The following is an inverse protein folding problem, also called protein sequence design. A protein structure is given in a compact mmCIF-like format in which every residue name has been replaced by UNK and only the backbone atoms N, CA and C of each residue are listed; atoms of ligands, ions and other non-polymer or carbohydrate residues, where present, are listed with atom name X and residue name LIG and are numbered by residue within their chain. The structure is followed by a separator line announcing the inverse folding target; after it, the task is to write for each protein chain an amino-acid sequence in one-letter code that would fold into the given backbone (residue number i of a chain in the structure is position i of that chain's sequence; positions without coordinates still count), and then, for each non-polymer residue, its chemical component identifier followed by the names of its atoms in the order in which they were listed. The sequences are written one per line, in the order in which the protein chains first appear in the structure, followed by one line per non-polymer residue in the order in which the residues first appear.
data_IF_087880068027
#
_entry.id   IF_087880068027
#
_cell.length_a   1.000
_cell.length_b   1.000
_cell.length_c   1.000
_cell.angle_alpha   90.00
_cell.angle_beta   90.00
_cell.angle_gamma   90.00
#
_symmetry.space_group_name_H-M   'P 1'
#
loop_
_entity.id
_entity.type
_entity.pdbx_description
1 polymer ?
#
# COMPACT_ATOMS: atom_id res chain seq x y z
N UNK A 1 -30.18 -36.41 -56.73
CA UNK A 1 -29.23 -36.15 -56.60
C UNK A 1 -29.10 -34.96 -55.86
N UNK A 2 -29.55 -35.22 -53.97
CA UNK A 2 -29.92 -34.13 -52.96
C UNK A 2 -28.82 -33.47 -52.70
N UNK A 3 -28.61 -31.87 -53.32
CA UNK A 3 -26.88 -30.76 -52.89
C UNK A 3 -27.99 -30.64 -51.27
N UNK A 4 -26.50 -31.11 -50.33
CA UNK A 4 -26.42 -30.94 -49.45
C UNK A 4 -25.77 -29.58 -49.18
N UNK A 5 -26.58 -28.00 -49.15
CA UNK A 5 -25.88 -26.79 -48.53
C UNK A 5 -25.40 -26.89 -46.98
N UNK A 6 -24.09 -27.10 -47.52
CA UNK A 6 -23.30 -26.36 -46.10
C UNK A 6 -23.21 -24.93 -45.75
N UNK A 7 -24.24 -24.60 -44.90
CA UNK A 7 -23.55 -23.19 -44.22
C UNK A 7 -22.88 -23.02 -43.73
N UNK A 8 -21.47 -22.74 -43.77
CA UNK A 8 -20.83 -22.90 -42.87
C UNK A 8 -21.38 -20.98 -41.90
N UNK A 9 -21.76 -21.28 -40.75
CA UNK A 9 -21.21 -20.16 -39.96
C UNK A 9 -20.54 -19.90 -39.42
N UNK A 10 -19.87 -18.78 -40.01
CA UNK A 10 -18.80 -18.00 -39.66
C UNK A 10 -18.99 -17.55 -38.23
N UNK A 11 -18.96 -18.06 -36.95
CA UNK A 11 -18.92 -17.36 -35.60
C UNK A 11 -18.22 -16.22 -36.05
N UNK A 12 -18.47 -14.95 -35.29
CA UNK A 12 -17.57 -14.02 -34.68
C UNK A 12 -16.44 -14.52 -33.99
N UNK A 13 -15.43 -14.82 -34.13
CA UNK A 13 -14.31 -15.12 -32.80
C UNK A 13 -14.04 -13.58 -32.30
N UNK A 14 -15.16 -13.64 -31.29
CA UNK A 14 -14.38 -12.51 -30.44
C UNK A 14 -12.84 -13.22 -30.56
N UNK A 15 -12.19 -12.09 -30.70
CA UNK A 15 -10.73 -11.98 -30.38
C UNK A 15 -10.55 -11.02 -28.77
N UNK A 16 -10.42 -12.10 -28.17
CA UNK A 16 -10.10 -11.64 -26.32
C UNK A 16 -8.79 -10.84 -27.22
N UNK A 17 -8.42 -9.87 -27.23
CA UNK A 17 -7.28 -9.24 -27.10
C UNK A 17 -7.52 -8.37 -26.09
N UNK A 18 -6.33 -9.62 -24.90
CA UNK A 18 -5.28 -9.00 -23.68
C UNK A 18 -4.81 -8.03 -24.59
N UNK A 19 -5.33 -6.54 -24.04
CA UNK A 19 -4.28 -5.20 -24.74
C UNK A 19 -2.81 -5.29 -23.58
N UNK A 20 -1.81 -5.46 -24.00
CA UNK A 20 -0.47 -5.42 -23.55
C UNK A 20 -1.05 -3.97 -23.22
N UNK A 21 -0.27 -4.14 -21.49
CA UNK A 21 -0.32 -3.23 -21.05
C UNK A 21 1.39 -2.16 -21.19
N UNK A 22 0.78 -0.88 -21.78
CA UNK A 22 1.55 -0.28 -21.96
C UNK A 22 1.93 1.04 -21.02
N UNK A 23 3.95 1.04 -20.84
CA UNK A 23 4.49 1.59 -19.88
C UNK A 23 4.82 2.76 -20.96
N UNK A 24 4.91 4.16 -20.18
CA UNK A 24 5.35 5.55 -20.71
C UNK A 24 6.78 5.93 -19.89
N UNK A 25 7.20 6.84 -20.13
CA UNK A 25 8.42 7.38 -19.27
C UNK A 25 8.87 8.86 -18.94
N UNK A 26 8.62 9.46 -18.00
CA UNK A 26 8.70 11.02 -17.94
C UNK A 26 9.97 11.13 -16.82
N UNK A 27 10.71 11.78 -17.26
CA UNK A 27 11.78 12.15 -16.41
C UNK A 27 12.69 10.90 -15.91
N UNK A 28 12.09 10.96 -14.78
CA UNK A 28 12.55 9.84 -13.84
C UNK A 28 11.22 8.45 -13.20
N UNK A 29 10.36 9.15 -13.91
CA UNK A 29 8.93 8.25 -13.58
C UNK A 29 8.78 7.20 -14.91
N UNK A 30 8.68 5.67 -14.85
CA UNK A 30 7.60 5.15 -15.34
C UNK A 30 6.53 5.10 -14.70
N UNK A 31 5.64 5.31 -15.80
CA UNK A 31 4.28 4.90 -15.39
C UNK A 31 3.13 4.34 -16.27
N UNK A 32 1.76 3.71 -16.07
CA UNK A 32 0.83 2.85 -17.30
C UNK A 32 -0.45 3.82 -16.65
N UNK A 33 -0.90 3.78 -17.78
CA UNK A 33 -2.74 4.42 -17.87
C UNK A 33 -3.78 3.51 -17.27
N UNK A 34 -4.32 3.62 -15.84
CA UNK A 34 -5.33 3.14 -15.57
C UNK A 34 -6.57 3.37 -15.71
N UNK A 35 -6.96 4.36 -16.13
CA UNK A 35 -8.41 5.25 -17.05
C UNK A 35 -8.14 6.56 -17.86
N UNK A 36 -7.78 5.99 -19.00
CA UNK A 36 -7.46 6.66 -20.10
C UNK A 36 -8.80 8.31 -20.51
N UNK A 37 -10.04 7.88 -19.97
CA UNK A 37 -10.95 8.73 -19.90
C UNK A 37 -11.16 9.62 -18.58
N UNK A 38 -10.77 9.26 -17.33
CA UNK A 38 -10.39 10.20 -16.13
C UNK A 38 -9.02 10.48 -15.85
N UNK A 39 -8.00 9.93 -17.11
CA UNK A 39 -6.61 10.84 -17.31
C UNK A 39 -5.63 10.39 -15.81
N UNK A 40 -6.43 9.15 -15.42
CA UNK A 40 -5.69 8.20 -14.40
C UNK A 40 -4.30 7.34 -14.85
N UNK A 41 -3.47 7.86 -13.81
CA UNK A 41 -2.06 6.65 -14.10
C UNK A 41 -1.40 6.21 -12.78
N UNK A 42 -0.97 5.15 -12.72
CA UNK A 42 0.01 4.92 -11.55
C UNK A 42 1.62 4.58 -12.14
N UNK A 43 2.58 5.49 -10.95
CA UNK A 43 3.54 5.30 -11.32
C UNK A 43 4.38 4.06 -10.97
N UNK A 44 4.95 3.12 -11.50
CA UNK A 44 5.75 2.28 -11.39
C UNK A 44 7.05 1.89 -11.32
N UNK A 45 7.45 2.56 -11.84
CA UNK A 45 9.10 2.57 -11.80
C UNK A 45 9.58 4.24 -11.38
N UNK A 46 10.96 3.73 -10.72
CA UNK A 46 11.56 5.53 -10.24
C UNK A 46 12.67 5.33 -10.69
N UNK A 47 13.62 5.80 -11.71
CA UNK A 47 15.14 5.88 -11.76
C UNK A 47 15.53 6.59 -11.58
N UNK A 48 15.89 7.04 -10.61
CA UNK A 48 16.63 7.64 -9.87
C UNK A 48 17.78 7.49 -8.45
N UNK A 49 18.80 8.20 -8.42
CA UNK A 49 19.83 8.29 -7.21
C UNK A 49 19.54 9.22 -5.77
N UNK A 50 18.29 10.09 -6.21
CA UNK A 50 18.25 11.12 -5.42
C UNK A 50 17.67 9.95 -4.22
N UNK A 51 18.11 11.13 -2.52
CA UNK A 51 17.68 10.49 -1.90
C UNK A 51 16.49 10.90 -0.85
N UNK A 52 16.03 11.74 -1.34
CA UNK A 52 14.37 12.14 -1.62
C UNK A 52 13.66 12.44 -2.45
N UNK A 53 13.07 11.55 -2.87
CA UNK A 53 11.50 11.10 -4.23
C UNK A 53 10.25 11.83 -3.67
N UNK A 54 9.42 12.56 -4.58
CA UNK A 54 8.72 13.29 -4.38
C UNK A 54 7.36 12.60 -5.59
N UNK A 55 6.78 11.60 -4.86
CA UNK A 55 5.55 11.39 -6.08
C UNK A 55 4.70 12.53 -6.22
N UNK A 56 4.65 13.61 -7.66
CA UNK A 56 3.33 14.12 -7.88
C UNK A 56 2.13 13.51 -7.71
N UNK A 57 1.77 15.12 -7.67
CA UNK A 57 -0.04 14.90 -7.97
C UNK A 57 -0.65 14.70 -9.30
N UNK A 58 0.27 14.88 -10.68
CA UNK A 58 0.21 15.40 -11.63
C UNK A 58 1.56 14.75 -12.26
N UNK A 59 1.45 14.09 -14.06
CA UNK A 59 2.65 13.69 -14.69
C UNK A 59 2.08 13.66 -16.00
N UNK A 60 2.33 14.44 -16.67
CA UNK A 60 2.06 14.75 -18.50
C UNK A 60 0.78 14.74 -18.43
N UNK A 61 0.19 15.40 -17.61
CA UNK A 61 -1.21 15.88 -17.87
C UNK A 61 -2.46 14.97 -17.31
N UNK A 62 -2.20 13.82 -16.65
CA UNK A 62 -2.90 12.46 -16.03
C UNK A 62 -2.48 12.65 -14.30
N UNK A 63 -3.77 12.56 -13.76
CA UNK A 63 -3.73 12.60 -12.08
C UNK A 63 -2.89 10.87 -11.81
N UNK A 64 -1.59 11.21 -10.85
CA UNK A 64 -1.45 9.81 -10.06
C UNK A 64 -2.17 9.99 -9.00
N UNK A 65 -2.88 8.53 -9.20
CA UNK A 65 -3.65 7.90 -8.33
C UNK A 65 -3.06 6.72 -7.56
N UNK A 66 -2.12 6.00 -8.10
CA UNK A 66 -1.48 4.94 -7.72
C UNK A 66 -0.02 4.97 -7.73
N UNK A 67 0.60 3.90 -6.92
CA UNK A 67 2.39 3.56 -6.94
C UNK A 67 2.16 2.18 -6.65
N UNK A 68 2.74 1.74 -7.82
CA UNK A 68 3.52 0.25 -8.09
C UNK A 68 2.89 0.02 -9.66
N UNK A 69 3.31 -1.36 -9.99
CA UNK A 69 3.14 -2.29 -10.79
C UNK A 69 1.26 -2.65 -10.96
N UNK A 70 0.77 -2.83 -11.73
CA UNK A 70 -0.39 -3.87 -11.77
C UNK A 70 -0.61 -4.80 -10.95
N UNK A 71 -1.38 -5.23 -10.32
CA UNK A 71 -2.16 -6.15 -9.50
C UNK A 71 -1.83 -7.50 -10.80
N UNK A 72 -0.69 -8.29 -10.68
CA UNK A 72 -0.89 -9.74 -10.94
C UNK A 72 -0.89 -10.56 -10.03
N UNK A 73 -1.66 -11.97 -10.21
CA UNK A 73 -1.50 -12.85 -9.33
C UNK A 73 -0.28 -13.02 -7.95
N UNK A 74 -0.32 -12.86 -6.97
CA UNK A 74 0.82 -12.47 -5.75
C UNK A 74 1.98 -13.37 -5.97
N UNK A 75 2.90 -14.30 -6.91
CA UNK A 75 3.54 -14.81 -7.35
C UNK A 75 4.04 -14.67 -8.51
N UNK A 76 4.54 -13.49 -9.37
CA UNK A 76 5.48 -13.04 -10.09
C UNK A 76 6.26 -12.31 -9.58
N UNK A 77 7.54 -12.56 -10.41
CA UNK A 77 8.59 -11.65 -9.75
C UNK A 77 8.30 -10.29 -9.26
N UNK A 78 8.90 -10.34 -8.08
CA UNK A 78 7.92 -8.94 -7.31
C UNK A 78 8.73 -7.50 -7.63
N UNK A 79 8.10 -6.79 -8.48
CA UNK A 79 8.51 -5.60 -9.01
C UNK A 79 8.31 -4.45 -7.72
N UNK A 80 9.93 -4.97 -7.16
CA UNK A 80 9.59 -3.32 -6.71
C UNK A 80 9.85 -1.91 -7.38
N UNK A 81 9.32 -0.59 -6.94
CA UNK A 81 9.72 0.11 -7.43
C UNK A 81 11.00 0.86 -7.34
N UNK A 82 11.78 0.82 -8.85
CA UNK A 82 12.88 1.26 -8.81
C UNK A 82 13.90 -0.40 -8.26
N UNK A 83 13.64 -1.61 -8.21
CA UNK A 83 14.71 -2.67 -8.48
C UNK A 83 15.89 -1.91 -7.12
N UNK A 84 17.30 -2.35 -7.55
CA UNK A 84 18.10 -2.07 -6.94
C UNK A 84 18.24 -1.06 -6.41
N UNK A 85 18.05 0.13 -7.11
CA UNK A 85 18.49 1.99 -6.99
C UNK A 85 17.32 2.19 -5.68
N UNK A 86 16.06 1.59 -5.28
CA UNK A 86 15.66 1.64 -4.06
C UNK A 86 16.32 1.89 -2.94
N UNK A 87 17.47 1.21 -2.55
CA UNK A 87 18.32 1.25 -1.80
C UNK A 87 19.02 2.55 -1.69
N UNK A 88 18.78 3.57 -2.21
CA UNK A 88 19.40 5.11 -2.04
C UNK A 88 18.06 5.63 -1.42
N UNK A 89 17.02 5.77 -1.53
CA UNK A 89 16.22 6.42 -1.26
C UNK A 89 16.00 6.45 0.63
N UNK A 90 15.91 7.79 0.73
CA UNK A 90 16.22 8.10 2.49
C UNK A 90 14.35 9.03 3.09
N UNK A 91 14.06 10.04 2.25
CA UNK A 91 12.39 10.38 2.26
C UNK A 91 11.96 10.12 0.63
N UNK A 92 10.40 9.76 1.55
CA UNK A 92 9.03 9.77 0.12
C UNK A 92 8.41 10.51 0.79
N UNK A 93 7.78 11.52 -0.19
CA UNK A 93 6.89 12.07 -0.50
C UNK A 93 6.23 12.08 -1.26
N UNK A 94 4.34 11.53 -0.88
CA UNK A 94 3.56 10.94 -1.61
C UNK A 94 2.05 12.08 -1.67
N UNK A 95 1.85 12.65 -2.84
CA UNK A 95 1.26 13.78 -3.14
C UNK A 95 -0.18 13.12 -2.58
N UNK A 96 -0.93 14.24 -2.52
CA UNK A 96 -2.52 13.70 -2.04
C UNK A 96 -3.79 13.53 -3.26
N UNK A 97 -3.16 13.18 -4.41
CA UNK A 97 -4.31 12.80 -5.25
C UNK A 97 -3.85 10.97 -5.27
N UNK A 98 -2.90 10.68 -4.59
CA UNK A 98 -2.33 8.97 -4.71
C UNK A 98 -3.26 8.39 -3.37
N UNK A 99 -4.09 7.65 -4.25
CA UNK A 99 -4.97 6.00 -3.14
C UNK A 99 -4.79 5.49 -2.55
N UNK A 100 -3.62 5.04 -3.48
CA UNK A 100 -3.12 3.68 -3.19
C UNK A 100 -1.52 3.40 -3.71
N UNK A 101 -1.36 2.48 -2.40
CA UNK A 101 0.91 1.92 -2.89
C UNK A 101 0.49 0.50 -2.80
N UNK A 102 0.33 0.29 -4.12
CA UNK A 102 0.52 -1.46 -4.31
C UNK A 102 1.17 -2.54 -3.67
N UNK A 103 1.26 -3.60 -3.60
CA UNK A 103 1.64 -4.54 -2.78
C UNK A 103 3.06 -4.49 -3.26
N UNK A 104 4.08 -4.80 -2.54
CA UNK A 104 5.99 -4.80 -2.44
C UNK A 104 6.11 -3.38 -3.32
N UNK A 105 5.60 -2.69 -3.45
CA UNK A 105 6.29 -1.08 -4.60
C UNK A 105 7.49 -0.51 -3.54
N UNK A 106 7.90 -0.51 -2.36
CA UNK A 106 8.63 -0.21 -1.33
C UNK A 106 9.24 -1.34 -1.13
N UNK A 107 9.39 -2.71 -1.23
CA UNK A 107 9.87 -3.56 -0.75
C UNK A 107 11.30 -3.87 -0.32
N UNK A 108 11.38 -3.57 0.86
CA UNK A 108 13.31 -3.66 1.18
C UNK A 108 13.85 -2.17 0.91
N UNK A 109 13.05 -1.18 0.71
CA UNK A 109 14.26 0.49 0.54
C UNK A 109 14.72 0.54 1.99
N UNK A 110 15.54 -0.29 2.12
CA UNK A 110 16.32 -0.17 3.86
C UNK A 110 16.73 1.19 4.32
N UNK A 111 16.73 1.97 3.69
CA UNK A 111 17.38 3.60 3.90
C UNK A 111 16.27 4.24 3.92
N UNK A 112 15.26 3.87 3.96
CA UNK A 112 13.95 5.29 3.96
C UNK A 112 13.86 5.17 5.11
N UNK A 113 13.60 6.21 5.68
CA UNK A 113 13.15 7.07 6.96
C UNK A 113 12.66 7.68 7.12
N UNK A 114 11.88 8.36 6.01
CA UNK A 114 10.82 9.25 6.03
C UNK A 114 10.12 9.41 4.80
N UNK A 115 8.61 8.99 5.48
CA UNK A 115 7.59 8.82 4.56
C UNK A 115 6.45 9.80 4.80
N UNK A 116 6.00 10.82 3.54
CA UNK A 116 4.94 11.76 3.92
C UNK A 116 3.52 11.01 3.01
N UNK A 117 2.42 10.57 4.12
CA UNK A 117 1.63 10.16 3.48
C UNK A 117 0.13 10.98 2.94
N UNK A 118 -0.73 10.85 2.24
CA UNK A 118 -1.82 11.61 2.22
C UNK A 118 -3.09 11.21 3.01
N UNK A 119 -3.91 11.84 3.27
CA UNK A 119 -4.53 11.98 4.23
C UNK A 119 -5.74 10.55 4.06
N UNK A 120 -5.53 10.46 2.96
CA UNK A 120 -6.66 9.54 2.70
C UNK A 120 -5.72 8.47 1.66
N UNK A 121 -5.29 6.82 2.33
CA UNK A 121 -4.58 6.22 1.51
C UNK A 121 -4.53 4.71 1.93
N UNK A 122 -4.49 3.80 0.89
CA UNK A 122 -4.42 2.49 1.04
C UNK A 122 -2.93 1.67 0.96
N UNK A 123 -2.14 0.86 1.65
CA UNK A 123 -1.57 0.91 1.63
C UNK A 123 -1.22 -0.82 1.16
N UNK A 124 -0.64 -1.31 0.47
CA UNK A 124 -1.22 -3.00 0.07
C UNK A 124 -0.01 -3.83 0.47
N UNK A 125 -0.55 -4.83 0.33
CA UNK A 125 0.43 -6.45 1.27
C UNK A 125 2.07 -5.51 0.93
N UNK A 126 2.50 -6.14 2.16
CA UNK A 126 3.50 -5.81 1.99
C UNK A 126 4.59 -4.69 1.25
N UNK A 127 4.03 -3.17 1.10
CA UNK A 127 4.42 -2.31 0.54
C UNK A 127 5.72 -2.02 1.32
N UNK A 128 5.71 -1.67 2.79
CA UNK A 128 6.98 -1.12 2.97
C UNK A 128 7.72 -2.28 4.08
N UNK A 129 7.07 -3.67 4.09
CA UNK A 129 7.60 -4.42 4.42
C UNK A 129 9.71 -4.57 4.02
N UNK A 130 10.54 -4.84 5.34
CA UNK A 130 11.77 -4.28 4.92
C UNK A 130 12.54 -3.08 4.93
N UNK A 131 11.30 -1.67 5.05
CA UNK A 131 11.93 -0.61 5.36
C UNK A 131 12.37 -0.46 6.73
N UNK A 132 13.99 -0.84 7.11
CA UNK A 132 14.32 -1.27 8.52
C UNK A 132 14.65 0.54 8.94
N UNK A 133 14.77 1.29 8.39
CA UNK A 133 15.10 2.67 8.54
C UNK A 133 13.39 3.76 9.09
N UNK A 134 12.82 3.11 8.72
CA UNK A 134 11.53 3.98 9.04
C UNK A 134 11.41 3.96 10.30
N UNK A 135 11.44 4.15 11.41
CA UNK A 135 10.91 3.84 12.63
C UNK A 135 9.94 4.46 13.29
N UNK A 136 9.42 5.73 12.51
CA UNK A 136 8.78 6.59 13.61
C UNK A 136 7.61 6.62 12.15
N UNK A 137 6.53 5.98 12.66
CA UNK A 137 5.09 6.32 11.86
C UNK A 137 4.03 6.65 12.53
N UNK A 138 3.81 8.19 11.29
CA UNK A 138 2.04 8.51 11.13
C UNK A 138 1.71 8.06 10.86
N UNK A 139 0.39 7.44 11.03
CA UNK A 139 -0.88 7.01 9.61
C UNK A 139 -1.85 8.19 10.06
N UNK A 140 -2.31 8.69 8.49
CA UNK A 140 -3.12 9.83 8.58
C UNK A 140 -4.50 9.00 9.02
N UNK A 141 -5.28 9.98 8.60
CA UNK A 141 -6.63 9.79 9.46
C UNK A 141 -7.59 8.81 8.43
N UNK A 142 -7.57 7.99 7.60
CA UNK A 142 -7.71 7.48 6.64
C UNK A 142 -6.92 6.22 6.04
N UNK A 143 -6.36 5.93 6.83
CA UNK A 143 -5.09 5.31 6.21
C UNK A 143 -5.94 3.45 6.37
N UNK A 144 -5.96 2.56 5.35
CA UNK A 144 -6.70 1.57 5.27
C UNK A 144 -4.57 0.70 4.93
N UNK A 145 -4.31 -0.08 5.49
CA UNK A 145 -3.68 -0.97 5.66
C UNK A 145 -3.47 -2.67 5.40
N UNK A 146 -3.38 -3.06 4.28
CA UNK A 146 -3.04 -4.54 4.13
C UNK A 146 -2.10 -5.23 4.54
N UNK A 147 -2.20 -6.67 4.76
CA UNK A 147 -1.09 -7.33 5.36
C UNK A 147 0.02 -7.35 5.56
N UNK A 148 1.37 -6.96 6.38
CA UNK A 148 2.41 -6.87 6.71
C UNK A 148 2.75 -5.25 5.66
N UNK A 149 2.00 -4.22 5.33
CA UNK A 149 2.19 -3.16 4.69
C UNK A 149 3.23 -2.38 5.39
N UNK A 150 3.29 -2.12 6.71
CA UNK A 150 4.61 -1.47 7.41
C UNK A 150 5.65 -2.02 7.90
N UNK A 151 6.72 -1.39 7.95
CA UNK A 151 7.61 -1.94 8.48
C UNK A 151 7.82 -3.05 10.04
N UNK A 152 8.22 -4.01 10.33
CA UNK A 152 7.67 -4.87 11.30
C UNK A 152 9.15 -4.43 12.56
N UNK A 153 10.13 -3.88 12.02
CA UNK A 153 10.59 -3.02 13.64
C UNK A 153 10.86 -1.57 13.85
N UNK A 154 9.57 -1.11 14.29
CA UNK A 154 9.71 0.37 15.09
C UNK A 154 9.44 0.68 16.34
N UNK A 155 9.85 2.19 16.20
CA UNK A 155 10.28 2.75 17.40
C UNK A 155 8.80 3.05 18.15
N UNK A 156 8.01 3.58 17.06
CA UNK A 156 6.79 4.63 17.02
C UNK A 156 5.93 4.74 16.48
N UNK A 157 4.52 4.04 16.03
CA UNK A 157 3.68 4.32 15.83
C UNK A 157 2.13 5.47 16.48
N UNK A 158 2.14 6.12 15.35
CA UNK A 158 1.01 6.68 16.35
C UNK A 158 -0.27 7.06 15.21
N UNK A 159 -1.11 6.45 15.71
CA UNK A 159 -2.93 5.53 14.93
C UNK A 159 -3.65 6.93 15.19
N UNK A 160 -4.57 7.67 14.13
CA UNK A 160 -5.76 8.36 14.35
C UNK A 160 -7.10 7.50 14.45
N UNK A 161 -7.16 7.06 13.08
CA UNK A 161 -8.37 6.39 12.83
C UNK A 161 -7.92 5.51 11.71
N UNK A 162 -6.97 4.82 11.51
CA UNK A 162 -6.29 4.13 10.43
C UNK A 162 -7.50 1.87 10.81
N UNK A 163 -7.52 1.45 9.70
CA UNK A 163 -8.17 0.08 9.56
C UNK A 163 -6.96 -0.76 8.87
N UNK A 164 -6.91 -1.95 9.84
CA UNK A 164 -5.28 -2.85 9.83
C UNK A 164 -6.23 -4.12 9.62
N UNK A 165 -5.74 -4.61 7.89
CA UNK A 165 -5.70 -6.23 7.58
C UNK A 165 -4.67 -6.95 8.78
N UNK A 166 -4.30 -8.51 8.07
CA UNK A 166 -3.46 -9.03 9.42
C UNK A 166 -1.97 -8.96 9.34
N UNK A 167 -1.36 -9.33 10.30
CA UNK A 167 -0.06 -8.76 10.57
C UNK A 167 0.36 -7.30 10.50
N UNK A 168 -0.04 -6.41 10.17
CA UNK A 168 0.27 -4.86 10.03
C UNK A 168 1.06 -4.41 10.59
N UNK A 169 0.94 -4.90 12.23
CA UNK A 169 2.06 -4.77 12.89
C UNK A 169 2.18 -5.97 13.49
N UNK A 170 3.52 -5.78 13.01
CA UNK A 170 4.02 -7.40 13.79
C UNK A 170 5.71 -6.80 14.00
N UNK A 171 6.73 -7.50 14.78
CA UNK A 171 7.76 -7.55 15.21
C UNK A 171 8.18 -6.93 15.93
N UNK A 172 8.82 -5.75 16.13
CA UNK A 172 9.34 -5.12 17.60
C UNK A 172 8.50 -3.71 17.12
N UNK A 173 7.78 -3.25 18.42
CA UNK A 173 7.29 -1.77 18.21
C UNK A 173 7.53 -1.37 19.64
N UNK A 174 8.41 -0.59 19.97
CA UNK A 174 8.71 0.15 21.34
C UNK A 174 7.04 0.57 21.71
N UNK A 175 6.61 1.37 21.17
CA UNK A 175 5.70 2.81 21.48
C UNK A 175 4.30 2.86 20.47
N UNK A 176 3.21 2.54 20.82
CA UNK A 176 2.54 3.01 20.13
C UNK A 176 1.46 4.18 20.97
N UNK A 177 1.07 5.03 20.39
CA UNK A 177 0.42 6.53 20.45
C UNK A 177 -1.21 6.39 19.44
N UNK A 178 -2.08 6.53 20.59
CA UNK A 178 -3.38 6.47 20.16
C UNK A 178 -4.10 7.82 20.01
N UNK A 179 -4.28 8.16 18.62
CA UNK A 179 -4.50 9.47 18.37
C UNK A 179 -5.87 10.26 18.18
N UNK A 180 -6.88 9.19 18.88
CA UNK A 180 -8.47 9.64 18.44
C UNK A 180 -8.81 11.16 18.42
N UNK A 181 -9.31 11.18 17.09
CA UNK A 181 -10.55 12.62 16.86
C UNK A 181 -11.91 12.54 17.32
N UNK A 182 -12.27 11.65 17.69
CA UNK A 182 -13.53 11.01 18.29
C UNK A 182 -13.60 9.64 18.84
N UNK A 183 -14.72 9.26 18.91
CA UNK A 183 -15.07 7.77 19.88
C UNK A 183 -14.43 6.78 18.40
N UNK A 184 -13.22 5.95 18.26
CA UNK A 184 -12.61 5.34 17.45
C UNK A 184 -12.64 4.13 18.04
N UNK A 185 -12.88 3.05 17.39
CA UNK A 185 -12.44 1.38 17.82
C UNK A 185 -11.74 1.28 16.92
N UNK A 186 -10.45 1.09 17.84
CA UNK A 186 -9.08 0.62 17.32
C UNK A 186 -9.27 -1.27 17.01
N UNK A 187 -9.38 -1.48 15.61
CA UNK A 187 -9.42 -2.74 15.64
C UNK A 187 -7.36 -3.20 14.74
N UNK A 188 -6.98 -4.12 15.63
CA UNK A 188 -5.34 -4.18 15.44
C UNK A 188 -5.19 -5.57 14.39
N UNK A 189 -6.60 -5.91 14.06
CA UNK A 189 -6.40 -6.76 13.23
C UNK A 189 -6.73 -8.61 13.66
N UNK A 190 -6.87 -9.18 13.04
CA UNK A 190 -7.15 -10.80 13.59
C UNK A 190 -6.43 -11.99 13.51
N UNK A 191 -6.20 -12.30 14.35
CA UNK A 191 -4.43 -13.44 14.26
C UNK A 191 -2.72 -13.24 13.75
N UNK A 192 -2.17 -13.41 14.72
CA UNK A 192 -0.88 -12.68 14.80
C UNK A 192 -0.19 -11.46 14.94
N UNK A 193 -0.52 -10.94 15.66
CA UNK A 193 -0.40 -9.68 16.02
C UNK A 193 1.10 -10.61 16.98
N UNK A 194 1.93 -10.49 16.18
CA UNK A 194 3.60 -10.99 16.95
C UNK A 194 3.97 -10.21 17.38
N UNK A 195 3.27 -8.87 18.18
CA UNK A 195 4.61 -7.99 18.65
C UNK A 195 4.69 -8.01 20.09
N UNK A 196 5.92 -7.46 20.00
CA UNK A 196 6.48 -7.06 21.22
C UNK A 196 6.76 -6.11 21.43
N UNK A 197 5.60 -5.22 22.40
CA UNK A 197 5.18 -4.16 22.63
C UNK A 197 5.79 -3.75 23.90
N UNK A 198 6.37 -2.09 24.01
CA UNK A 198 6.84 -1.86 25.11
C UNK A 198 6.29 -1.27 26.03
N UNK A 199 5.34 0.12 25.26
CA UNK A 199 4.58 1.30 25.81
C UNK A 199 3.23 1.35 24.58
N UNK A 200 2.14 1.35 25.34
CA UNK A 200 0.86 2.04 25.10
C UNK A 200 0.30 2.59 25.22
N UNK A 201 0.30 3.81 24.60
CA UNK A 201 -0.47 5.53 24.88
C UNK A 201 -1.53 5.66 24.48
N UNK A 202 -3.07 5.81 24.99
CA UNK A 202 -4.44 6.18 24.65
C UNK A 202 -4.86 7.34 25.23
N UNK A 203 -5.09 8.10 24.64
CA UNK A 203 -6.41 9.41 25.01
C UNK A 203 -7.21 8.25 25.90
N UNK A 204 -7.62 9.88 26.53
CA UNK A 204 -9.08 9.72 27.73
C UNK A 204 -10.15 9.43 26.58
N UNK A 205 -10.43 9.74 25.11
CA UNK A 205 -11.09 9.62 23.98
C UNK A 205 -11.36 8.08 23.52
N UNK A 206 -10.34 7.31 23.55
CA UNK A 206 -10.32 6.01 23.24
C UNK A 206 -11.49 5.22 23.96
N UNK A 207 -12.18 4.81 23.43
CA UNK A 207 -13.64 4.21 24.59
C UNK A 207 -13.17 2.39 24.17
N UNK A 208 -12.82 2.19 23.45
CA UNK A 208 -12.11 0.39 22.83
C UNK A 208 -11.14 0.47 21.81
N UNK A 209 -10.33 -0.69 22.69
CA UNK A 209 -9.18 -1.66 22.14
C UNK A 209 -9.78 -3.17 21.56
N UNK A 210 -9.51 -3.22 20.40
CA UNK A 210 -9.75 -4.71 20.13
C UNK A 210 -8.37 -5.11 19.42
N UNK A 211 -7.95 -6.37 20.18
CA UNK A 211 -7.12 -7.28 19.53
C UNK A 211 -7.83 -8.33 19.44
N UNK A 212 -7.93 -8.83 18.07
CA UNK A 212 -8.58 -10.32 17.86
C UNK A 212 -7.45 -11.32 18.04
N UNK A 213 -7.87 -12.31 18.92
CA UNK A 213 -6.98 -13.53 18.99
C UNK A 213 -8.43 -14.27 17.92
N UNK A 214 -6.93 -15.49 17.56
CA UNK A 214 -8.14 -16.66 16.99
C UNK A 214 -8.87 -17.54 17.63
N UNK A 215 -8.77 -17.46 18.77
CA UNK A 215 -9.87 -18.22 19.88
C UNK A 215 -10.94 -17.51 20.35
N UNK A 216 -11.03 -16.35 19.56
CA UNK A 216 -12.41 -15.95 20.30
C UNK A 216 -12.47 -14.97 21.77
N UNK A 217 -11.22 -15.53 22.48
CA UNK A 217 -10.35 -14.46 24.00
C UNK A 217 -10.04 -13.45 23.59
N UNK A 218 -10.43 -12.47 23.22
CA UNK A 218 -9.54 -11.01 23.37
C UNK A 218 -10.39 -9.62 23.74
N UNK A 219 -10.91 -9.63 25.03
CA UNK A 219 -11.03 -8.43 25.28
C UNK A 219 -9.92 -7.42 26.19
N UNK A 220 -9.57 -6.02 25.89
CA UNK A 220 -9.25 -5.47 26.57
C UNK A 220 -10.75 -4.58 26.79
N UNK A 221 -11.10 -4.41 28.23
CA UNK A 221 -12.35 -3.93 28.56
C UNK A 221 -11.14 -2.49 29.51
N UNK A 222 -11.62 -1.71 28.87
CA UNK A 222 -10.82 0.02 29.63
C UNK A 222 -10.88 0.02 30.83
N UNK A 223 -10.32 -0.09 32.34
CA UNK A 223 -10.27 0.74 33.07
C UNK A 223 -10.50 1.99 33.80
#
# INVERSE_FOLDING_TARGET
MLLVLCTVFLLPVTRCHAEEMQYYTSGMYTYYVINEPEKEISICAISSTAKKIVIPSELDGYQVSRIGYPEGDHYEEAKKLGGDIAQCMEELVISDTVKRVQALSFYECKKLSKVTLPEDIILGYACFSGCDSWKNIVLPQNTFCEDAALPGNIDSLQISNSIFGEGVITGKVNRILLSPKQNTVFDMGGSWVSVKLKELYSSKQVTKLLFNGVDGENAVEKF
#
